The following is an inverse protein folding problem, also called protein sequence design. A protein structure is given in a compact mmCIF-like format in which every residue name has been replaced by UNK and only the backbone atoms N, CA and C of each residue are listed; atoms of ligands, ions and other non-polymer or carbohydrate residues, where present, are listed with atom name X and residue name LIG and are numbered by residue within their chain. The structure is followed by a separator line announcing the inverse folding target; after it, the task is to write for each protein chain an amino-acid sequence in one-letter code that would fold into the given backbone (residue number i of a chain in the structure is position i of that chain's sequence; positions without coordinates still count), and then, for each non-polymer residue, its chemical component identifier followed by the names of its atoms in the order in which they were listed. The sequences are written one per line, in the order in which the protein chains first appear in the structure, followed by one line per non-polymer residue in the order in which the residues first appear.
data_IF_860707450925
#
_entry.id   IF_860707450925
#
_cell.length_a   1.000
_cell.length_b   1.000
_cell.length_c   1.000
_cell.angle_alpha   90.00
_cell.angle_beta   90.00
_cell.angle_gamma   90.00
#
_symmetry.space_group_name_H-M   'P 1'
#
loop_
_entity.id
_entity.type
_entity.pdbx_description
1 polymer ?
#
# COMPACT_ATOMS: atom_id res chain seq x y z
N UNK A 1 18.89 -34.34 34.60
CA UNK A 1 18.57 -33.48 35.28
C UNK A 1 18.28 -31.72 34.55
N UNK A 2 16.95 -31.43 34.27
CA UNK A 2 16.98 -29.85 33.72
C UNK A 2 16.93 -28.62 34.94
N UNK A 3 18.16 -28.23 34.66
CA UNK A 3 18.29 -27.02 35.46
C UNK A 3 17.74 -25.66 34.98
N UNK A 4 16.82 -25.51 35.94
CA UNK A 4 15.45 -24.01 35.85
C UNK A 4 16.76 -22.43 35.43
N UNK A 5 16.39 -22.46 34.11
CA UNK A 5 16.82 -21.26 33.58
C UNK A 5 17.30 -20.01 35.17
N UNK A 6 18.45 -19.63 35.09
CA UNK A 6 18.39 -18.46 35.94
C UNK A 6 18.07 -17.47 35.98
N UNK A 7 17.46 -16.08 36.74
CA UNK A 7 17.06 -15.44 36.40
C UNK A 7 17.55 -14.47 35.27
N UNK A 8 19.41 -14.24 35.48
CA UNK A 8 19.59 -13.73 34.69
C UNK A 8 19.57 -14.08 32.96
N UNK A 9 19.53 -15.55 32.87
CA UNK A 9 19.14 -15.86 31.46
C UNK A 9 17.81 -15.70 31.04
N UNK A 10 16.61 -15.43 31.81
CA UNK A 10 15.87 -15.33 31.79
C UNK A 10 15.28 -13.74 31.38
N UNK A 11 16.39 -12.92 31.90
CA UNK A 11 16.96 -11.79 31.60
C UNK A 11 17.11 -11.40 30.44
N UNK A 12 18.24 -11.99 30.26
CA UNK A 12 18.45 -11.92 28.66
C UNK A 12 17.98 -12.71 27.25
N UNK A 13 16.98 -13.65 27.55
CA UNK A 13 16.11 -14.41 26.47
C UNK A 13 15.08 -13.21 26.27
N UNK A 14 15.01 -12.73 27.36
CA UNK A 14 13.53 -11.58 26.97
C UNK A 14 14.23 -9.80 26.47
N UNK A 15 15.25 -9.56 26.84
CA UNK A 15 16.02 -8.59 26.09
C UNK A 15 16.36 -8.71 24.61
N UNK A 16 16.53 -10.21 24.14
CA UNK A 16 16.86 -10.92 22.87
C UNK A 16 15.46 -10.84 22.16
N UNK A 17 14.38 -11.15 22.65
CA UNK A 17 13.42 -10.84 22.32
C UNK A 17 12.28 -9.78 21.85
N UNK A 18 12.67 -8.78 22.91
CA UNK A 18 12.11 -7.41 22.59
C UNK A 18 13.18 -6.75 21.12
N UNK A 19 14.34 -6.56 20.97
CA UNK A 19 15.00 -6.34 20.28
C UNK A 19 15.06 -7.17 18.85
N UNK A 20 14.57 -8.44 18.70
CA UNK A 20 13.73 -9.20 17.52
C UNK A 20 12.92 -8.55 17.48
N UNK A 21 11.47 -8.08 18.48
CA UNK A 21 10.07 -7.61 18.03
C UNK A 21 10.29 -6.07 17.26
N UNK A 22 11.52 -5.13 17.93
CA UNK A 22 11.84 -3.71 17.28
C UNK A 22 12.29 -3.82 16.38
N UNK A 23 13.12 -5.13 15.87
CA UNK A 23 13.65 -4.69 14.78
C UNK A 23 11.80 -5.30 13.17
N UNK A 24 11.59 -6.06 14.28
CA UNK A 24 9.96 -6.55 13.05
C UNK A 24 9.18 -5.39 12.90
N UNK A 25 9.15 -4.55 13.94
CA UNK A 25 8.15 -3.58 13.89
C UNK A 25 8.82 -2.27 12.95
N UNK A 26 10.26 -1.66 12.99
CA UNK A 26 10.83 -1.42 11.88
C UNK A 26 10.36 -1.87 10.97
N UNK A 27 10.33 -3.15 10.87
CA UNK A 27 10.70 -3.86 9.00
C UNK A 27 9.37 -3.53 8.88
N UNK A 28 7.87 -3.52 9.44
CA UNK A 28 6.93 -3.57 9.25
C UNK A 28 6.56 -1.98 9.05
N UNK A 29 6.94 -0.98 10.17
CA UNK A 29 6.64 0.27 9.79
C UNK A 29 7.54 0.90 8.24
N UNK A 30 8.55 -0.14 7.89
CA UNK A 30 9.11 0.86 7.25
C UNK A 30 8.28 0.08 5.32
N UNK A 31 7.77 -0.94 5.76
CA UNK A 31 6.50 -1.88 4.64
C UNK A 31 5.23 -1.06 4.38
N UNK A 32 4.97 -0.44 5.64
CA UNK A 32 3.48 0.29 5.85
C UNK A 32 3.82 1.89 5.03
N UNK A 33 5.50 2.13 5.37
CA UNK A 33 5.78 3.61 4.70
C UNK A 33 5.54 3.26 3.31
N UNK A 34 5.93 2.51 3.10
CA UNK A 34 6.05 2.11 1.32
C UNK A 34 4.08 1.84 1.04
N UNK A 35 3.01 2.23 2.18
CA UNK A 35 1.70 1.86 2.30
C UNK A 35 1.34 3.28 2.47
N UNK A 36 1.79 4.05 2.84
CA UNK A 36 1.64 5.15 4.14
C UNK A 36 0.86 6.22 3.05
N UNK A 37 0.06 7.19 4.01
CA UNK A 37 -1.61 7.70 3.39
C UNK A 37 -0.75 9.32 2.19
N UNK A 38 0.78 9.04 2.16
CA UNK A 38 1.71 10.24 1.65
C UNK A 38 0.70 9.89 0.25
N UNK A 39 0.37 8.90 -0.03
CA UNK A 39 -0.18 8.80 -1.83
C UNK A 39 -1.79 9.42 -1.98
N UNK A 40 -2.40 9.47 -0.65
CA UNK A 40 -3.39 10.07 -0.71
C UNK A 40 -3.90 11.63 -1.30
N UNK A 41 -2.73 12.35 -0.96
CA UNK A 41 -2.36 13.88 -2.07
C UNK A 41 -1.66 13.41 -3.09
N UNK A 42 -1.01 12.46 -3.50
CA UNK A 42 -0.28 12.51 -4.58
C UNK A 42 -1.03 12.23 -6.13
N UNK A 43 -0.87 13.29 -6.90
CA UNK A 43 -1.17 13.31 -8.07
C UNK A 43 -0.42 12.34 -9.26
N UNK A 44 -1.56 11.54 -9.30
CA UNK A 44 -1.08 10.73 -10.82
C UNK A 44 -1.37 11.39 -12.27
N UNK A 45 -1.22 10.45 -13.03
CA UNK A 45 -1.08 10.39 -14.41
C UNK A 45 -2.08 8.81 -14.61
N UNK A 46 -2.31 8.71 -16.18
CA UNK A 46 -2.45 7.54 -16.33
C UNK A 46 -1.69 6.17 -16.04
N UNK A 47 -0.39 6.82 -16.80
CA UNK A 47 1.13 6.32 -17.15
C UNK A 47 1.49 5.80 -15.51
N UNK A 48 1.11 6.67 -14.38
CA UNK A 48 2.15 6.01 -12.80
C UNK A 48 0.70 5.00 -12.28
N UNK A 49 -0.53 5.54 -12.88
CA UNK A 49 -1.57 4.11 -12.05
C UNK A 49 -1.12 3.21 -13.29
N UNK A 50 -0.86 3.88 -14.86
CA UNK A 50 -1.09 1.82 -15.00
C UNK A 50 0.45 1.00 -14.26
N UNK A 51 1.38 1.73 -14.43
CA UNK A 51 2.56 1.37 -13.12
C UNK A 51 2.25 0.94 -11.65
N UNK A 52 1.42 1.78 -11.04
CA UNK A 52 1.05 1.29 -9.85
C UNK A 52 0.05 -0.18 -10.14
N UNK A 53 -0.80 -0.50 -10.88
CA UNK A 53 -1.61 -1.64 -11.05
C UNK A 53 -0.98 -2.76 -11.80
N UNK A 54 0.51 -2.44 -12.32
CA UNK A 54 1.12 -3.46 -13.13
C UNK A 54 0.49 -3.56 -14.84
N UNK A 55 -0.34 -2.90 -14.99
CA UNK A 55 -1.15 -2.78 -16.43
C UNK A 55 -0.40 -1.67 -17.22
N UNK A 56 -1.08 -2.43 -18.31
CA UNK A 56 -1.02 -1.21 -19.77
C UNK A 56 -1.46 0.66 -19.47
N UNK A 57 -0.56 1.40 -19.92
CA UNK A 57 -1.20 2.69 -20.26
C UNK A 57 -2.34 2.58 -20.80
N UNK A 58 -2.65 2.22 -22.30
CA UNK A 58 -3.26 2.10 -22.97
C UNK A 58 -5.00 1.29 -22.13
N UNK A 59 -4.49 0.50 -21.26
CA UNK A 59 -5.83 -0.11 -20.77
C UNK A 59 -6.47 0.64 -20.19
N UNK A 60 -5.95 1.32 -18.98
CA UNK A 60 -6.01 2.59 -18.05
C UNK A 60 -6.67 3.26 -18.85
N UNK A 61 -6.29 4.34 -19.77
CA UNK A 61 -7.00 4.73 -20.76
C UNK A 61 -8.38 4.79 -21.30
N UNK A 62 -8.72 3.17 -21.82
CA UNK A 62 -9.53 3.46 -22.39
C UNK A 62 -10.38 2.20 -22.00
N UNK A 63 -9.99 1.56 -21.13
CA UNK A 63 -10.86 0.59 -20.31
C UNK A 63 -11.26 1.25 -18.86
N UNK A 64 -10.55 1.58 -17.86
CA UNK A 64 -10.58 1.89 -16.63
C UNK A 64 -11.02 2.91 -16.87
N UNK A 65 -10.53 4.16 -17.54
CA UNK A 65 -11.67 5.72 -17.24
C UNK A 65 -13.17 5.44 -17.76
N UNK A 66 -13.45 4.65 -18.30
CA UNK A 66 -14.54 4.63 -18.63
C UNK A 66 -15.30 3.78 -17.87
N UNK A 67 -15.00 2.82 -16.71
CA UNK A 67 -15.83 2.37 -15.74
C UNK A 67 -16.68 3.19 -15.20
N UNK A 68 -17.66 3.38 -14.71
CA UNK A 68 -18.48 4.36 -13.79
C UNK A 68 -17.51 3.81 -12.50
N UNK A 69 -17.57 4.90 -11.87
CA UNK A 69 -16.82 5.31 -10.44
C UNK A 69 -15.28 5.97 -10.77
N UNK A 70 -14.58 5.64 -11.99
CA UNK A 70 -13.62 6.05 -12.18
C UNK A 70 -13.43 7.53 -11.80
N UNK A 71 -12.36 7.73 -11.18
CA UNK A 71 -11.71 9.19 -10.57
C UNK A 71 -12.26 10.25 -11.92
N UNK A 72 -12.61 11.38 -11.08
CA UNK A 72 -12.95 12.49 -12.39
C UNK A 72 -11.31 13.08 -12.57
N UNK A 73 -10.85 13.50 -13.54
CA UNK A 73 -9.57 14.52 -13.40
C UNK A 73 -9.79 15.59 -12.84
N UNK A 74 -8.65 16.30 -12.40
CA UNK A 74 -8.76 17.34 -11.42
C UNK A 74 -8.83 18.57 -12.01
N UNK A 75 -8.30 18.77 -13.63
CA UNK A 75 -8.74 19.48 -14.42
C UNK A 75 -8.79 18.79 -15.77
N UNK A 76 -9.91 19.35 -16.85
CA UNK A 76 -9.72 18.90 -18.22
C UNK A 76 -8.34 19.27 -18.60
N UNK A 77 -8.21 18.47 -19.36
CA UNK A 77 -6.77 18.94 -19.85
C UNK A 77 -6.19 17.28 -21.02
N UNK A 78 -5.60 17.70 -22.19
CA UNK A 78 -5.22 16.49 -22.94
C UNK A 78 -4.16 15.55 -21.73
N UNK A 79 -3.63 15.82 -20.92
CA UNK A 79 -2.89 15.30 -19.75
C UNK A 79 -3.58 14.93 -18.64
N UNK A 80 -4.38 14.28 -18.38
CA UNK A 80 -5.51 14.33 -17.22
C UNK A 80 -4.73 14.07 -15.73
N UNK A 81 -4.80 14.71 -14.62
CA UNK A 81 -4.54 14.34 -13.65
C UNK A 81 -5.36 13.61 -12.41
N UNK A 82 -5.31 12.77 -11.50
CA UNK A 82 -5.84 12.37 -10.52
C UNK A 82 -5.68 11.60 -9.21
N UNK A 83 -6.37 12.34 -7.91
CA UNK A 83 -6.23 12.33 -6.66
C UNK A 83 -5.42 10.18 -6.79
N UNK A 84 -4.49 10.20 -6.18
CA UNK A 84 -4.40 9.01 -6.16
C UNK A 84 -5.46 8.03 -4.74
N UNK A 85 -5.58 9.06 -4.33
CA UNK A 85 -6.54 8.30 -3.19
C UNK A 85 -7.83 7.46 -3.81
N UNK A 86 -8.80 8.96 -4.56
CA UNK A 86 -9.60 8.32 -5.54
C UNK A 86 -9.31 6.93 -6.51
N UNK A 87 -8.60 7.02 -6.91
CA UNK A 87 -7.44 5.86 -8.08
C UNK A 87 -7.80 5.09 -6.70
N UNK A 88 -7.04 4.67 -5.50
CA UNK A 88 -6.84 3.41 -5.29
C UNK A 88 -8.28 3.07 -4.11
N UNK A 89 -9.16 3.91 -4.20
CA UNK A 89 -10.42 3.58 -3.83
C UNK A 89 -11.37 2.93 -4.74
N UNK A 90 -11.44 3.66 -6.14
CA UNK A 90 -11.73 2.85 -7.26
C UNK A 90 -11.61 1.42 -7.17
N UNK A 91 -10.14 1.02 -7.13
CA UNK A 91 -9.25 0.04 -7.01
C UNK A 91 -9.81 -1.05 -5.96
N UNK A 92 -9.76 -0.64 -5.29
CA UNK A 92 -10.38 -1.27 -3.65
C UNK A 92 -11.77 -1.70 -4.01
N UNK A 93 -13.01 -1.12 -4.82
CA UNK A 93 -14.24 -1.20 -4.78
C UNK A 93 -14.16 -2.33 -6.51
N UNK A 94 -13.55 -1.89 -6.82
CA UNK A 94 -13.24 -3.16 -8.33
C UNK A 94 -13.17 -4.55 -7.88
N UNK A 95 -12.22 -4.64 -6.70
CA UNK A 95 -11.68 -5.69 -6.30
C UNK A 95 -12.45 -6.42 -5.37
N UNK A 96 -13.44 -5.84 -4.75
CA UNK A 96 -14.64 -6.41 -3.92
C UNK A 96 -15.46 -6.83 -4.70
N UNK A 97 -16.25 -6.50 -5.86
CA UNK A 97 -16.82 -6.73 -6.62
C UNK A 97 -16.82 -7.98 -7.52
N UNK A 98 -15.28 -8.64 -7.43
CA UNK A 98 -14.97 -9.39 -8.36
C UNK A 98 -15.17 -11.12 -7.60
N UNK A 99 -15.42 -10.77 -6.42
CA UNK A 99 -15.14 -12.20 -5.15
C UNK A 99 -17.19 -12.81 -5.10
N UNK A 100 -17.48 -12.44 -5.86
CA UNK A 100 -18.91 -13.35 -6.27
C UNK A 100 -19.37 -13.18 -7.28
#
# INVERSE_FOLDING_TARGET
MMTKPTYTELVQTLLKRIEKLESKQKLLERALLKISPETADKILSYKEIAQYIGVSYDHVMRTLSKKAGFPKPIKPSSRPRFYASEVIQFLKDQGANNEK
#
